data_IF_560600679780
#
_entry.id   IF_560600679780
#
_cell.length_a   1.000
_cell.length_b   1.000
_cell.length_c   1.000
_cell.angle_alpha   90.00
_cell.angle_beta   90.00
_cell.angle_gamma   90.00
#
_symmetry.space_group_name_H-M   'P 1'
#
loop_
_entity.id
_entity.type
_entity.pdbx_description
1 polymer ?
#
# COMPACT_ATOMS: atom_id res chain seq x y z
N UNK A 1 -27.30 -19.48 2.13
CA UNK A 1 -26.31 -18.80 2.37
C UNK A 1 -25.61 -17.81 2.52
N UNK A 2 -24.98 -17.04 3.73
CA UNK A 2 -24.96 -15.59 3.65
C UNK A 2 -23.79 -15.16 2.47
N UNK A 3 -23.59 -14.44 2.12
CA UNK A 3 -22.47 -14.14 1.10
C UNK A 3 -21.59 -13.20 1.64
N UNK A 4 -20.11 -14.08 1.09
CA UNK A 4 -19.34 -13.54 2.48
C UNK A 4 -18.60 -12.22 1.13
N UNK A 5 -18.49 -10.77 2.00
CA UNK A 5 -18.19 -10.00 1.44
C UNK A 5 -16.49 -10.28 0.95
N UNK A 6 -16.03 -9.45 -0.06
CA UNK A 6 -14.87 -8.89 -0.01
C UNK A 6 -14.61 -8.27 -0.32
N UNK A 7 -13.99 -7.25 0.37
CA UNK A 7 -13.45 -5.50 0.37
C UNK A 7 -11.68 -6.32 -0.20
N UNK A 8 -11.36 -4.80 -1.40
CA UNK A 8 -10.64 -4.47 -2.46
C UNK A 8 -10.04 -3.23 -1.71
N UNK A 9 -8.94 -2.78 -1.00
CA UNK A 9 -9.03 -1.36 -0.36
C UNK A 9 -7.51 -1.36 -0.51
N UNK A 10 -6.87 0.22 -1.21
CA UNK A 10 -5.44 1.00 -1.02
C UNK A 10 -5.51 1.71 -0.18
N UNK A 11 -4.36 1.74 0.27
CA UNK A 11 -3.55 2.29 1.25
C UNK A 11 -3.12 3.29 0.61
N UNK A 12 -3.25 4.81 0.65
CA UNK A 12 -2.73 5.19 0.08
C UNK A 12 -1.36 6.29 0.22
N UNK A 13 -0.28 6.42 -0.63
CA UNK A 13 1.29 6.22 -0.96
C UNK A 13 1.49 7.43 0.59
N UNK A 14 0.74 8.49 0.59
CA UNK A 14 1.07 9.20 1.04
C UNK A 14 0.63 9.56 2.79
N UNK A 15 -0.21 8.32 3.39
CA UNK A 15 -0.32 7.63 4.29
C UNK A 15 0.24 6.85 5.16
N UNK A 16 1.42 7.23 4.53
CA UNK A 16 3.32 6.33 5.59
C UNK A 16 3.74 7.27 6.13
N UNK A 17 3.12 8.32 5.33
CA UNK A 17 3.90 9.20 7.17
C UNK A 17 2.74 10.24 7.67
N UNK A 18 1.63 9.39 7.59
CA UNK A 18 0.75 9.72 8.74
C UNK A 18 0.92 8.47 9.72
N UNK A 19 1.54 9.25 10.98
CA UNK A 19 1.82 8.47 12.55
C UNK A 19 0.43 7.92 13.37
N UNK A 20 -0.49 8.19 13.15
CA UNK A 20 -1.53 6.95 13.19
C UNK A 20 -2.32 6.41 12.16
N UNK A 21 -1.80 6.42 10.86
CA UNK A 21 -2.34 5.19 10.35
C UNK A 21 -2.91 3.74 10.83
N UNK A 22 -1.68 3.39 11.29
CA UNK A 22 -1.80 1.58 12.10
C UNK A 22 -3.61 2.45 13.12
N UNK A 23 -3.46 2.65 13.95
CA UNK A 23 -4.42 2.52 14.82
C UNK A 23 -6.04 3.41 13.88
N UNK A 24 -5.52 4.19 12.76
CA UNK A 24 -7.10 4.80 11.83
C UNK A 24 -7.58 3.45 11.21
N UNK A 25 -6.30 3.00 10.37
CA UNK A 25 -6.75 1.51 9.28
C UNK A 25 -7.15 0.61 10.48
N UNK A 26 -7.05 0.28 11.49
CA UNK A 26 -7.42 -1.39 12.37
C UNK A 26 -8.70 -0.38 12.78
N UNK A 27 -9.04 0.26 12.90
CA UNK A 27 -10.24 0.81 13.87
C UNK A 27 -10.95 0.79 12.48
N UNK A 28 -10.97 1.43 11.47
CA UNK A 28 -12.12 1.50 9.88
C UNK A 28 -12.32 -0.10 9.59
N UNK A 29 -11.15 -1.31 9.50
CA UNK A 29 -11.35 -2.53 9.17
C UNK A 29 -12.03 -3.35 10.49
N UNK A 30 -12.26 -2.89 11.33
CA UNK A 30 -12.96 -3.47 12.84
C UNK A 30 -14.76 -2.73 12.40
N UNK A 31 -15.26 -2.11 11.36
CA UNK A 31 -16.35 -1.78 11.06
C UNK A 31 -16.54 -2.30 9.50
N UNK A 32 -16.06 -3.33 9.17
CA UNK A 32 -16.14 -3.59 7.95
C UNK A 32 -16.00 -5.00 7.70
N UNK A 33 -17.22 -5.65 7.73
CA UNK A 33 -17.83 -7.17 7.70
C UNK A 33 -17.21 -7.92 6.51
N UNK A 34 -16.89 -9.01 6.39
CA UNK A 34 -16.14 -9.80 5.44
C UNK A 34 -14.91 -9.95 5.24
N UNK A 35 -14.24 -10.36 4.26
CA UNK A 35 -12.43 -10.00 4.04
C UNK A 35 -12.28 -9.14 3.52
N UNK A 36 -11.13 -8.77 3.91
CA UNK A 36 -10.59 -7.07 3.47
C UNK A 36 -9.49 -7.37 2.95
N UNK A 37 -8.99 -7.03 1.91
CA UNK A 37 -7.52 -7.32 0.78
C UNK A 37 -7.24 -5.80 0.60
N UNK A 38 -5.96 -5.53 1.33
CA UNK A 38 -5.12 -4.36 1.33
C UNK A 38 -4.40 -4.00 0.22
N UNK A 39 -4.47 -3.18 -0.51
CA UNK A 39 -3.00 -2.90 -1.53
C UNK A 39 -2.30 -1.55 -1.32
N UNK A 40 -1.31 -1.93 -0.66
CA UNK A 40 -0.67 -0.54 -0.86
C UNK A 40 0.06 0.17 -1.46
N UNK A 41 -0.04 1.30 -1.73
CA UNK A 41 0.74 2.43 -2.82
C UNK A 41 2.25 2.73 -2.20
N UNK A 42 2.73 3.13 -3.20
CA UNK A 42 3.62 2.74 -3.72
C UNK A 42 5.06 4.47 -2.42
N UNK A 43 4.10 4.80 -2.09
CA UNK A 43 4.63 6.08 -0.67
C UNK A 43 5.91 7.15 -1.47
N UNK A 44 6.69 6.95 -0.35
CA UNK A 44 8.02 8.08 -0.40
C UNK A 44 8.86 7.26 -1.25
N UNK A 45 8.86 5.90 -1.47
CA UNK A 45 9.64 5.18 -2.05
C UNK A 45 9.17 5.49 -4.06
N UNK A 46 8.07 5.10 -4.22
CA UNK A 46 7.80 5.55 -5.69
C UNK A 46 8.10 7.55 -5.98
N UNK A 47 7.92 7.80 -5.02
CA UNK A 47 8.20 9.55 -5.36
C UNK A 47 9.84 9.83 -5.74
N UNK A 48 10.43 8.80 -4.81
CA UNK A 48 12.19 8.84 -5.29
C UNK A 48 12.36 8.18 -6.56
N UNK A 49 11.43 7.19 -7.06
CA UNK A 49 11.63 6.59 -8.42
C UNK A 49 11.00 7.97 -9.66
N UNK A 50 10.04 8.46 -9.18
CA UNK A 50 10.07 9.97 -10.19
C UNK A 50 10.80 11.03 -10.38
N UNK A 51 11.52 11.09 -9.09
CA UNK A 51 12.64 11.89 -9.27
C UNK A 51 13.65 11.47 -9.90
N UNK A 52 14.03 9.95 -9.81
CA UNK A 52 14.56 9.49 -10.41
C UNK A 52 14.93 9.86 -11.80
N UNK A 53 13.20 9.16 -12.39
CA UNK A 53 13.05 9.39 -13.77
C UNK A 53 13.02 11.32 -14.07
N UNK A 54 12.73 12.06 -13.57
CA UNK A 54 12.71 13.27 -13.67
C UNK A 54 14.32 13.57 -14.09
N UNK A 55 15.47 12.95 -13.68
CA UNK A 55 16.59 13.32 -13.46
C UNK A 55 18.12 12.59 -14.49
N UNK A 56 17.21 11.43 -14.83
CA UNK A 56 17.88 10.53 -15.44
C UNK A 56 17.26 10.10 -16.87
N UNK A 57 15.86 10.68 -17.04
CA UNK A 57 14.86 10.34 -17.98
C UNK A 57 15.48 8.87 -18.56
N UNK A 58 14.75 7.94 -17.36
CA UNK A 58 14.02 6.68 -17.39
C UNK A 58 13.34 6.21 -18.48
N UNK A 59 13.41 5.27 -18.89
CA UNK A 59 12.24 4.54 -19.97
C UNK A 59 11.15 4.19 -19.32
N UNK A 60 9.76 4.66 -19.39
CA UNK A 60 8.69 4.57 -19.34
C UNK A 60 8.70 3.03 -18.55
N UNK A 61 9.06 1.48 -18.93
CA UNK A 61 8.94 0.30 -18.47
C UNK A 61 9.67 0.00 -17.24
N UNK A 62 10.96 0.95 -17.07
CA UNK A 62 11.74 0.94 -16.24
C UNK A 62 11.27 1.69 -15.02
N UNK A 63 10.97 2.89 -14.91
CA UNK A 63 10.17 3.65 -14.52
C UNK A 63 8.67 3.09 -13.78
N UNK A 64 8.06 2.18 -14.24
CA UNK A 64 6.96 1.67 -13.94
C UNK A 64 7.54 0.30 -12.57
N UNK A 65 7.79 -0.40 -13.58
CA UNK A 65 8.50 -1.88 -12.80
C UNK A 65 9.46 -1.17 -11.49
N UNK A 66 9.80 -0.03 -11.53
CA UNK A 66 10.96 0.37 -9.91
C UNK A 66 9.57 1.21 -8.95
N UNK A 67 8.44 1.62 -9.69
CA UNK A 67 7.72 2.16 -8.77
C UNK A 67 6.27 0.52 -8.08
N UNK A 68 6.18 -0.13 -8.94
CA UNK A 68 5.69 -1.45 -8.68
C UNK A 68 6.28 -2.05 -7.52
N UNK A 69 8.14 -2.48 -7.49
CA UNK A 69 8.67 -2.88 -6.36
C UNK A 69 8.88 -1.51 -5.14
N UNK A 70 8.73 -0.24 -5.36
CA UNK A 70 8.09 0.55 -4.23
C UNK A 70 6.96 0.01 -3.63
N UNK A 71 6.05 -0.55 -4.32
CA UNK A 71 4.72 -0.90 -3.73
C UNK A 71 4.72 -2.14 -3.25
N UNK A 72 5.55 -2.78 -3.26
CA UNK A 72 6.16 -4.60 -2.66
C UNK A 72 6.55 -3.82 -1.17
N UNK A 73 7.65 -3.05 -1.85
CA UNK A 73 8.37 -2.94 -0.11
C UNK A 73 7.01 -2.21 1.09
N UNK A 74 6.44 -0.95 0.18
CA UNK A 74 5.17 -0.87 1.14
C UNK A 74 4.43 -1.38 1.42
N UNK A 75 4.38 -3.02 0.93
CA UNK A 75 3.49 -3.68 1.23
C UNK A 75 4.19 -4.93 2.65
N UNK A 76 4.82 -5.14 2.58
CA UNK A 76 5.39 -5.58 4.22
C UNK A 76 5.92 -4.32 5.04
N UNK A 77 5.97 -3.21 4.86
CA UNK A 77 5.86 -1.07 5.41
C UNK A 77 4.33 -2.35 6.32
N UNK A 78 3.18 -2.08 5.29
CA UNK A 78 1.96 -1.82 5.80
C UNK A 78 1.56 -2.90 6.76
N UNK A 79 2.08 -4.31 6.29
CA UNK A 79 1.79 -5.52 7.13
C UNK A 79 1.94 -5.98 8.41
N UNK A 80 3.70 -5.44 8.82
CA UNK A 80 4.76 -4.90 9.81
C UNK A 80 3.54 -4.03 11.00
N UNK A 81 2.69 -2.85 9.98
CA UNK A 81 2.02 -1.95 10.99
C UNK A 81 0.51 -2.82 11.54
N UNK A 82 0.02 -4.06 10.89
CA UNK A 82 -0.97 -4.59 10.84
C UNK A 82 -0.55 -6.36 11.18
N UNK A 83 -0.09 -6.35 12.78
CA UNK A 83 0.27 -7.72 12.92
C UNK A 83 -0.86 -8.84 12.41
N UNK A 84 -2.15 -8.46 12.48
CA UNK A 84 -2.91 -9.65 12.39
C UNK A 84 -3.20 -9.64 10.77
N UNK A 85 -2.69 -9.04 10.00
CA UNK A 85 -2.31 -9.37 8.07
C UNK A 85 -1.73 -10.31 7.97
N UNK A 86 -1.92 -10.42 6.62
CA UNK A 86 -0.56 -11.59 6.12
C UNK A 86 -0.54 -11.39 4.46
N UNK A 87 0.89 -11.22 4.12
CA UNK A 87 0.84 -10.96 2.51
C UNK A 87 0.86 -11.98 1.75
N UNK A 88 0.15 -12.07 0.72
CA UNK A 88 -0.20 -13.14 -0.32
C UNK A 88 0.66 -13.26 -1.73
#
# INVERSE_FOLDING_TARGET
MSRRFLRVAKVGGSLFDFAQLPTRLRSWLDDQPGANVLIAGGGPLADAVRQADHLFALDASTAHRLAIESMRVMTELLAALLPESQVL
#
